data_IF_311248125409
#
_entry.id   IF_311248125409
#
_cell.length_a   1.000
_cell.length_b   1.000
_cell.length_c   1.000
_cell.angle_alpha   90.00
_cell.angle_beta   90.00
_cell.angle_gamma   90.00
#
_symmetry.space_group_name_H-M   'P 1'
#
loop_
_entity.id
_entity.type
_entity.pdbx_description
1 polymer ?
#
# COMPACT_ATOMS: atom_id res chain seq x y z
N UNK A 1 59.42 0.45 -56.36
CA UNK A 1 59.24 -0.07 -55.17
C UNK A 1 58.87 0.71 -54.24
N UNK A 2 57.34 0.91 -54.18
CA UNK A 2 56.38 1.36 -52.79
C UNK A 2 55.67 -0.11 -52.28
N UNK A 3 55.89 -0.08 -51.16
CA UNK A 3 55.24 -0.79 -49.89
C UNK A 3 53.97 -0.48 -49.46
N UNK A 4 52.71 -0.92 -49.69
CA UNK A 4 51.70 -0.97 -49.18
C UNK A 4 50.72 -1.82 -48.80
N UNK A 5 51.05 -2.26 -47.39
CA UNK A 5 49.47 -3.06 -46.85
C UNK A 5 49.49 -2.68 -45.68
N UNK A 6 48.63 -1.81 -45.44
CA UNK A 6 47.55 -1.45 -44.84
C UNK A 6 46.39 -1.78 -44.34
N UNK A 7 45.75 -2.76 -43.58
CA UNK A 7 44.83 -3.57 -44.00
C UNK A 7 43.51 -2.64 -43.41
N UNK A 8 42.26 -2.55 -44.32
CA UNK A 8 41.61 -1.89 -43.64
C UNK A 8 40.65 -1.87 -42.88
N UNK A 9 40.54 -0.74 -42.10
CA UNK A 9 40.10 -0.37 -40.71
C UNK A 9 38.29 -0.64 -40.66
N UNK A 10 37.66 -0.38 -42.65
CA UNK A 10 36.56 -0.36 -42.45
C UNK A 10 35.47 -1.92 -42.34
N UNK A 11 35.87 -2.93 -41.59
CA UNK A 11 35.12 -4.23 -41.89
C UNK A 11 34.33 -4.50 -40.62
N UNK A 12 35.33 -3.63 -39.28
CA UNK A 12 34.85 -4.31 -37.78
C UNK A 12 33.53 -3.36 -37.42
N UNK A 13 33.34 -2.34 -37.96
CA UNK A 13 31.78 -1.03 -37.52
C UNK A 13 30.51 -1.97 -37.70
N UNK A 14 30.51 -2.71 -39.03
CA UNK A 14 28.92 -3.52 -38.76
C UNK A 14 29.01 -4.59 -37.95
N UNK A 15 30.08 -5.15 -37.40
CA UNK A 15 29.75 -5.91 -36.79
C UNK A 15 29.49 -5.86 -35.11
N UNK A 16 30.09 -4.51 -34.47
CA UNK A 16 29.53 -3.88 -33.37
C UNK A 16 28.37 -3.27 -33.57
N UNK A 17 27.52 -3.22 -34.57
CA UNK A 17 26.56 -1.96 -34.58
C UNK A 17 25.61 -3.31 -34.58
N UNK A 18 25.49 -4.58 -35.13
CA UNK A 18 24.42 -5.72 -34.60
C UNK A 18 24.98 -6.35 -33.37
N UNK A 19 25.63 -6.33 -32.89
CA UNK A 19 26.10 -6.90 -31.71
C UNK A 19 25.53 -5.88 -30.42
N UNK A 20 25.44 -4.72 -30.48
CA UNK A 20 25.14 -4.15 -29.63
C UNK A 20 23.24 -3.67 -30.18
N UNK A 21 22.73 -3.73 -31.05
CA UNK A 21 21.41 -3.88 -31.46
C UNK A 21 20.99 -4.94 -30.95
N UNK A 22 21.09 -6.56 -30.72
CA UNK A 22 20.97 -7.42 -30.14
C UNK A 22 20.71 -7.32 -28.60
N UNK A 23 21.96 -7.06 -28.19
CA UNK A 23 22.41 -6.84 -26.75
C UNK A 23 20.88 -5.58 -25.91
N UNK A 24 20.74 -4.61 -26.74
CA UNK A 24 19.57 -3.48 -26.33
C UNK A 24 18.18 -4.29 -26.83
N UNK A 25 17.78 -5.11 -28.10
CA UNK A 25 16.59 -5.81 -27.80
C UNK A 25 16.49 -6.45 -27.02
N UNK A 26 17.37 -7.86 -26.63
CA UNK A 26 17.60 -8.47 -25.34
C UNK A 26 17.10 -8.06 -23.96
N UNK A 27 17.81 -6.82 -23.89
CA UNK A 27 17.43 -5.79 -22.39
C UNK A 27 16.21 -5.42 -22.59
N UNK A 28 15.68 -4.57 -23.74
CA UNK A 28 14.50 -4.66 -23.75
C UNK A 28 12.82 -5.71 -23.98
N UNK A 29 13.12 -6.74 -24.16
CA UNK A 29 12.48 -8.13 -23.70
C UNK A 29 12.93 -8.37 -22.69
N UNK A 30 13.62 -8.04 -21.80
CA UNK A 30 13.98 -8.81 -20.94
C UNK A 30 13.05 -7.78 -19.77
N UNK A 31 13.40 -6.24 -19.71
CA UNK A 31 12.89 -5.24 -19.15
C UNK A 31 11.06 -5.13 -19.13
N UNK A 32 10.27 -5.45 -19.97
CA UNK A 32 9.38 -5.59 -20.94
C UNK A 32 8.61 -6.70 -19.87
N UNK A 33 9.36 -7.69 -19.87
CA UNK A 33 8.80 -9.31 -18.82
C UNK A 33 9.25 -9.15 -17.81
N UNK A 34 9.84 -8.13 -17.06
CA UNK A 34 9.83 -8.37 -15.52
C UNK A 34 9.13 -6.89 -15.15
N UNK A 35 8.58 -5.60 -16.30
CA UNK A 35 7.89 -4.46 -16.04
C UNK A 35 6.38 -5.51 -15.55
N UNK A 36 5.83 -6.41 -16.63
CA UNK A 36 4.74 -7.12 -16.42
C UNK A 36 4.80 -7.74 -14.99
N UNK A 37 5.67 -8.78 -14.84
CA UNK A 37 5.81 -9.52 -13.13
C UNK A 37 5.78 -7.90 -12.30
N UNK A 38 6.04 -7.50 -12.02
CA UNK A 38 6.04 -6.16 -11.37
C UNK A 38 4.79 -5.36 -11.05
N UNK A 39 4.42 -5.21 -12.30
CA UNK A 39 2.46 -5.15 -12.22
C UNK A 39 1.74 -5.57 -11.65
N UNK A 40 1.94 -6.89 -12.11
CA UNK A 40 1.28 -7.95 -11.64
C UNK A 40 0.72 -7.99 -9.94
N UNK A 41 2.36 -8.37 -9.50
CA UNK A 41 2.15 -8.07 -8.23
C UNK A 41 2.30 -6.84 -7.26
N UNK A 42 2.19 -5.57 -7.66
CA UNK A 42 1.99 -4.40 -7.47
C UNK A 42 0.53 -4.45 -7.26
N UNK A 43 -0.70 -4.77 -8.36
CA UNK A 43 -1.85 -5.26 -8.49
C UNK A 43 -2.55 -6.10 -7.34
N UNK A 44 -1.83 -7.00 -7.19
CA UNK A 44 -1.87 -8.26 -6.34
C UNK A 44 -1.63 -7.67 -4.76
N UNK A 45 -0.50 -6.74 -4.06
CA UNK A 45 -0.28 -6.26 -2.77
C UNK A 45 -1.45 -4.91 -2.92
N UNK A 46 -2.28 -4.37 -3.60
CA UNK A 46 -3.17 -3.42 -3.46
C UNK A 46 -3.78 -3.88 -3.01
N UNK A 47 -4.26 -5.28 -3.98
CA UNK A 47 -6.14 -6.05 -3.60
C UNK A 47 -5.87 -6.53 -2.40
N UNK A 48 -4.31 -7.07 -1.91
CA UNK A 48 -4.53 -7.36 -0.24
C UNK A 48 -4.57 -6.54 0.84
N UNK A 49 -4.50 -4.80 0.29
CA UNK A 49 -4.33 -4.26 1.27
C UNK A 49 -5.65 -3.90 1.29
N UNK A 50 -6.12 -3.59 0.52
CA UNK A 50 -8.13 -3.50 -0.05
C UNK A 50 -9.01 -4.01 0.84
N UNK A 51 -8.61 -5.45 0.80
CA UNK A 51 -9.23 -6.13 1.37
C UNK A 51 -8.83 -6.85 3.16
N UNK A 52 -7.63 -6.29 3.19
CA UNK A 52 -7.62 -6.05 4.68
C UNK A 52 -8.12 -4.83 5.03
N UNK A 53 -8.37 -3.86 4.83
CA UNK A 53 -8.85 -2.28 4.95
C UNK A 53 -10.49 -3.06 5.44
N UNK A 54 -10.81 -3.02 4.35
CA UNK A 54 -12.10 -3.87 4.05
C UNK A 54 -12.53 -4.87 5.29
N UNK A 55 -11.72 -5.91 5.65
CA UNK A 55 -12.02 -6.67 7.13
C UNK A 55 -12.26 -5.74 8.25
N UNK A 56 -11.05 -4.63 8.00
CA UNK A 56 -10.78 -4.12 9.25
C UNK A 56 -11.89 -3.11 9.95
N UNK A 57 -12.73 -2.38 8.76
CA UNK A 57 -13.70 -1.73 8.63
C UNK A 57 -15.11 -2.88 9.38
N UNK A 58 -15.23 -4.10 8.45
CA UNK A 58 -16.49 -4.93 9.13
C UNK A 58 -16.23 -5.28 10.11
N UNK A 59 -14.95 -5.43 10.87
CA UNK A 59 -14.94 -5.82 12.32
C UNK A 59 -15.12 -4.95 13.29
N UNK A 60 -14.76 -3.50 12.88
CA UNK A 60 -15.60 -2.48 13.53
C UNK A 60 -16.54 -1.69 13.88
N UNK A 61 -17.27 -2.45 12.26
CA UNK A 61 -18.59 -2.40 13.00
C UNK A 61 -19.53 -3.00 13.27
N UNK A 62 -19.14 -4.64 13.30
CA UNK A 62 -19.40 -5.61 13.96
C UNK A 62 -19.67 -5.49 15.50
N UNK A 63 -18.07 -4.92 16.06
CA UNK A 63 -17.60 -4.78 17.52
C UNK A 63 -18.83 -3.42 18.16
N UNK A 64 -18.73 -2.17 16.87
CA UNK A 64 -20.22 -1.48 17.48
C UNK A 64 -21.30 -1.71 17.58
N UNK A 65 -21.61 -3.47 16.48
CA UNK A 65 -22.98 -3.41 16.60
C UNK A 65 -23.08 -4.88 18.11
N UNK A 66 -21.99 -5.47 18.19
CA UNK A 66 -22.16 -5.93 19.42
C UNK A 66 -22.06 -5.16 20.51
N UNK A 67 -21.55 -4.37 21.23
CA UNK A 67 -21.17 -3.25 21.70
C UNK A 67 -23.06 -2.81 22.32
N UNK A 68 -23.65 -2.66 21.29
CA UNK A 68 -25.27 -1.64 21.12
C UNK A 68 -26.36 -3.00 21.72
N UNK A 69 -25.87 -4.00 20.84
CA UNK A 69 -26.59 -5.04 21.36
C UNK A 69 -26.41 -6.12 23.06
N UNK A 70 -25.14 -5.38 23.70
CA UNK A 70 -25.20 -6.02 24.73
C UNK A 70 -25.51 -4.59 25.64
N UNK A 71 -25.70 -3.30 25.09
CA UNK A 71 -26.14 -2.03 26.06
C UNK A 71 -27.60 -2.28 26.07
N UNK A 72 -28.25 -2.68 24.72
CA UNK A 72 -29.44 -2.80 24.88
C UNK A 72 -30.12 -4.46 26.11
N UNK A 73 -29.02 -4.76 26.42
CA UNK A 73 -30.20 -6.03 26.96
C UNK A 73 -29.99 -6.85 25.54
N UNK A 74 -29.98 -7.31 24.53
CA UNK A 74 -30.34 -7.98 23.69
C UNK A 74 -29.19 -9.49 23.59
N UNK A 75 -28.14 -9.25 23.92
CA UNK A 75 -26.80 -10.11 24.37
C UNK A 75 -26.29 -9.94 25.43
N UNK A 76 -26.32 -11.30 26.42
CA UNK A 76 -25.26 -11.17 27.54
C UNK A 76 -24.14 -12.30 27.90
N UNK A 77 -23.03 -11.67 27.66
CA UNK A 77 -22.04 -12.43 27.54
C UNK A 77 -20.62 -12.10 28.62
N UNK A 78 -20.25 -12.76 29.27
CA UNK A 78 -19.18 -12.41 30.20
C UNK A 78 -17.86 -11.69 29.64
N UNK A 79 -17.94 -12.31 28.76
CA UNK A 79 -16.39 -11.57 27.85
C UNK A 79 -16.62 -10.25 27.12
N UNK A 80 -18.18 -10.00 26.56
CA UNK A 80 -18.70 -8.61 26.53
C UNK A 80 -18.47 -7.71 27.05
N UNK A 81 -18.99 -7.49 28.20
CA UNK A 81 -19.19 -7.21 29.64
C UNK A 81 -17.80 -6.39 29.59
N UNK A 82 -16.83 -7.57 29.87
CA UNK A 82 -15.15 -7.38 30.28
C UNK A 82 -14.81 -5.85 28.70
N UNK A 83 -14.99 -6.82 28.02
CA UNK A 83 -14.73 -5.86 26.55
C UNK A 83 -15.32 -4.43 26.84
N UNK A 84 -16.78 -3.67 27.33
CA UNK A 84 -17.06 -3.15 27.58
C UNK A 84 -16.64 -2.08 28.78
N UNK A 85 -16.45 -2.38 29.60
CA UNK A 85 -16.34 -1.92 30.87
C UNK A 85 -14.55 -1.29 30.17
N UNK A 86 -13.97 -1.92 29.70
CA UNK A 86 -12.70 -1.91 29.18
C UNK A 86 -12.40 -0.62 28.17
N UNK A 87 -13.41 -0.85 27.48
CA UNK A 87 -13.80 0.54 25.96
C UNK A 87 -14.00 1.70 27.25
N UNK A 88 -15.00 1.98 28.19
CA UNK A 88 -15.18 2.86 28.41
C UNK A 88 -14.07 3.67 29.76
N UNK A 89 -13.34 2.44 30.66
CA UNK A 89 -11.91 2.87 30.70
C UNK A 89 -11.07 4.12 29.67
N UNK A 90 -10.69 3.22 28.53
CA UNK A 90 -10.26 3.89 27.64
C UNK A 90 -10.65 4.74 27.09
N UNK A 91 -11.62 5.47 26.95
CA UNK A 91 -12.43 6.83 26.43
C UNK A 91 -12.19 7.42 27.49
N UNK A 92 -12.30 7.42 29.00
CA UNK A 92 -12.44 8.48 30.07
C UNK A 92 -10.78 8.42 30.11
N UNK A 93 -9.68 7.81 29.94
CA UNK A 93 -8.18 8.46 29.60
C UNK A 93 -8.26 8.81 28.63
N UNK A 94 -8.69 8.43 27.16
CA UNK A 94 -8.34 9.60 26.32
C UNK A 94 -8.78 10.71 26.17
N UNK A 95 -9.99 10.93 26.97
CA UNK A 95 -11.15 12.39 27.46
C UNK A 95 -9.82 13.54 28.16
N UNK A 96 -9.29 12.59 29.18
CA UNK A 96 -8.41 13.25 29.76
C UNK A 96 -6.95 13.73 29.20
N UNK A 97 -6.41 12.95 28.40
CA UNK A 97 -5.57 13.12 27.78
C UNK A 97 -5.70 14.60 26.71
N UNK A 98 -6.89 14.27 26.34
CA UNK A 98 -7.34 15.46 25.37
C UNK A 98 -7.56 16.52 26.07
N UNK A 99 -7.91 16.76 26.93
CA UNK A 99 -8.17 18.11 27.77
C UNK A 99 -9.78 18.77 27.40
N UNK A 100 -10.32 19.62 28.21
CA UNK A 100 -11.02 20.81 27.63
C UNK A 100 -10.75 20.70 26.98
N UNK A 101 -11.31 20.59 25.18
CA UNK A 101 -10.96 20.94 24.38
C UNK A 101 -11.83 22.66 24.21
N UNK A 102 -11.36 23.56 23.90
CA UNK A 102 -11.90 25.41 23.73
C UNK A 102 -12.88 25.25 22.89
N UNK A 103 -14.20 25.46 23.77
CA UNK A 103 -15.21 25.61 22.62
C UNK A 103 -14.87 26.28 21.66
N UNK A 104 -15.37 25.74 19.86
CA UNK A 104 -14.96 26.21 19.20
C UNK A 104 -16.39 26.87 18.90
N UNK A 105 -17.14 27.45 19.36
CA UNK A 105 -18.51 28.27 19.18
C UNK A 105 -18.43 29.38 19.73
N UNK A 106 -17.59 30.32 19.52
CA UNK A 106 -17.66 32.04 19.82
C UNK A 106 -16.68 32.62 19.06
N UNK A 107 -17.23 32.46 17.49
CA UNK A 107 -17.16 33.50 16.13
C UNK A 107 -17.43 32.72 14.95
N UNK A 108 -18.40 33.56 14.75
CA UNK A 108 -18.58 33.97 13.50
C UNK A 108 -20.42 34.83 13.72
N UNK A 109 -20.08 36.43 14.09
CA UNK A 109 -21.13 37.29 14.21
C UNK A 109 -22.02 37.58 13.47
N UNK A 110 -23.34 38.16 13.73
CA UNK A 110 -24.46 38.06 13.35
C UNK A 110 -24.81 38.56 12.19
#
# INVERSE_FOLDING_TARGET
>A
MPDERTPPRSQLEPLLGDVLRSAVRRLVGRGRSEIGKAAESGRQRLALRQHQKDLDHFWIRLGKTAFRLVEAGEIDHPALRKAIERIDELETRIDEIRGPQPDKDDSTTP
#
